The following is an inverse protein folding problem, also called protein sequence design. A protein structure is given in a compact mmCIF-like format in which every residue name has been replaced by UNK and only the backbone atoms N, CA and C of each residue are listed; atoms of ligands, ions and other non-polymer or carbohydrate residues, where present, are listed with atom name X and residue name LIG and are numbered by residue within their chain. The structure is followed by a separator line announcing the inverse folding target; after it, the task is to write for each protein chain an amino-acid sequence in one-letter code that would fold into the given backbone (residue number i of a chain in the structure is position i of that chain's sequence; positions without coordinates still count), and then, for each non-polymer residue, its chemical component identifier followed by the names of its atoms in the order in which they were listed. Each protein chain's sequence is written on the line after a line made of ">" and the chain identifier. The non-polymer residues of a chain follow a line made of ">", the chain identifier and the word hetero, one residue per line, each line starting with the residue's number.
data_IF_100402967992
#
_entry.id   IF_100402967992
#
_cell.length_a   1.000
_cell.length_b   1.000
_cell.length_c   1.000
_cell.angle_alpha   90.00
_cell.angle_beta   90.00
_cell.angle_gamma   90.00
#
_symmetry.space_group_name_H-M   'P 1'
#
loop_
_entity.id
_entity.type
_entity.pdbx_description
1 polymer ?
#
# COMPACT_ATOMS: atom_id res chain seq x y z
N UNK A 1 46.84 -22.57 -62.13
CA UNK A 1 45.56 -22.73 -61.53
C UNK A 1 46.07 -23.14 -60.29
N UNK A 2 45.07 -21.82 -59.44
CA UNK A 2 45.26 -22.24 -58.21
C UNK A 2 43.79 -22.74 -57.68
N UNK A 3 44.21 -23.33 -56.64
CA UNK A 3 42.95 -23.87 -56.01
C UNK A 3 42.13 -23.39 -54.74
N UNK A 4 41.10 -22.93 -55.43
CA UNK A 4 39.97 -22.66 -54.30
C UNK A 4 39.54 -23.26 -52.78
N UNK A 5 40.46 -22.81 -51.52
CA UNK A 5 39.76 -23.62 -50.38
C UNK A 5 38.58 -22.70 -49.83
N UNK A 6 37.74 -24.21 -49.86
CA UNK A 6 36.04 -23.40 -49.39
C UNK A 6 36.18 -23.53 -48.05
N UNK A 7 35.87 -22.44 -47.11
CA UNK A 7 35.27 -22.60 -45.67
C UNK A 7 33.88 -22.47 -45.32
N UNK A 8 34.02 -23.56 -44.21
CA UNK A 8 32.56 -24.19 -43.85
C UNK A 8 31.85 -23.50 -43.19
N UNK A 9 30.44 -23.09 -43.89
CA UNK A 9 29.22 -22.40 -43.22
C UNK A 9 29.53 -22.41 -41.76
N UNK A 10 28.78 -20.73 -41.37
CA UNK A 10 28.93 -20.72 -39.89
C UNK A 10 27.87 -20.98 -39.53
N UNK A 11 27.65 -21.89 -38.24
CA UNK A 11 26.18 -22.22 -37.75
C UNK A 11 25.47 -21.17 -37.16
N UNK A 12 24.01 -20.66 -37.60
CA UNK A 12 22.97 -19.79 -37.32
C UNK A 12 23.03 -20.27 -35.91
N UNK A 13 22.77 -19.22 -35.06
CA UNK A 13 22.87 -19.27 -33.64
C UNK A 13 21.22 -18.38 -33.34
N UNK A 14 20.46 -19.48 -33.28
CA UNK A 14 18.98 -19.07 -32.65
C UNK A 14 19.06 -17.88 -31.94
N UNK A 15 18.58 -16.91 -32.66
CA UNK A 15 18.15 -15.80 -31.70
C UNK A 15 17.31 -15.58 -30.96
N UNK A 16 17.53 -15.92 -29.32
CA UNK A 16 16.92 -15.89 -28.11
C UNK A 16 15.98 -14.56 -27.96
N UNK A 17 15.05 -14.61 -28.16
CA UNK A 17 14.42 -13.27 -28.09
C UNK A 17 14.04 -12.80 -27.57
N UNK A 18 15.06 -11.56 -26.99
CA UNK A 18 14.98 -10.68 -26.00
C UNK A 18 13.58 -9.31 -26.70
N UNK A 19 12.21 -9.56 -26.66
CA UNK A 19 11.66 -9.07 -26.64
C UNK A 19 10.62 -8.80 -25.37
N UNK A 20 10.68 -7.69 -24.73
CA UNK A 20 10.08 -6.72 -24.45
C UNK A 20 10.36 -5.54 -23.11
N UNK A 21 11.58 -5.65 -23.20
CA UNK A 21 12.57 -4.42 -22.53
C UNK A 21 13.12 -3.32 -23.26
N UNK A 22 13.32 -3.27 -24.18
CA UNK A 22 13.70 -2.53 -25.09
C UNK A 22 13.30 -1.26 -26.22
N UNK A 23 12.22 -0.66 -25.50
CA UNK A 23 12.21 0.74 -25.81
C UNK A 23 12.58 1.47 -24.49
N UNK A 24 13.35 2.42 -24.60
CA UNK A 24 13.34 3.59 -23.53
C UNK A 24 11.85 5.01 -23.79
N UNK A 25 10.91 3.76 -22.94
CA UNK A 25 9.99 4.94 -22.92
C UNK A 25 10.19 6.30 -22.61
N UNK A 26 10.37 7.21 -23.68
CA UNK A 26 10.14 8.54 -23.56
C UNK A 26 9.41 8.83 -21.77
N UNK A 27 10.12 9.40 -21.13
CA UNK A 27 9.59 9.90 -19.66
C UNK A 27 8.07 10.61 -20.59
N UNK A 28 7.16 10.80 -19.32
CA UNK A 28 6.22 11.66 -19.53
C UNK A 28 6.49 13.32 -19.07
N UNK A 29 6.64 13.79 -20.28
CA UNK A 29 6.85 15.45 -20.43
C UNK A 29 6.56 16.59 -19.75
N UNK A 30 5.89 15.74 -18.36
CA UNK A 30 5.05 16.94 -17.19
C UNK A 30 5.83 15.82 -16.32
N UNK A 31 6.80 15.16 -16.05
CA UNK A 31 7.26 14.89 -14.74
C UNK A 31 8.54 15.18 -14.49
N UNK A 32 9.08 15.97 -13.26
CA UNK A 32 9.92 16.13 -12.95
C UNK A 32 11.28 15.32 -12.68
N UNK A 33 11.99 14.83 -13.28
CA UNK A 33 12.90 13.60 -13.24
C UNK A 33 12.19 12.44 -13.72
N UNK A 34 10.95 11.90 -14.63
CA UNK A 34 10.26 10.98 -14.81
C UNK A 34 9.04 10.40 -13.45
N UNK A 35 9.36 11.31 -12.27
CA UNK A 35 8.29 11.61 -11.22
C UNK A 35 6.86 11.67 -11.35
N UNK A 36 5.82 11.39 -11.25
CA UNK A 36 4.42 11.33 -11.57
C UNK A 36 4.08 11.98 -10.03
N UNK A 37 3.72 13.15 -10.20
CA UNK A 37 3.21 14.01 -8.73
C UNK A 37 1.93 13.29 -8.32
N UNK A 38 1.21 13.27 -9.15
CA UNK A 38 -0.36 12.78 -8.52
C UNK A 38 0.33 11.16 -7.10
N UNK A 39 1.24 10.36 -7.84
CA UNK A 39 1.42 9.20 -6.55
C UNK A 39 2.10 9.74 -5.81
N UNK A 40 2.47 10.77 -5.50
CA UNK A 40 3.64 11.75 -4.43
C UNK A 40 2.16 12.10 -3.83
N UNK A 41 1.48 13.06 -3.99
CA UNK A 41 0.45 13.35 -3.43
C UNK A 41 -0.24 12.40 -3.02
N UNK A 42 -1.08 11.38 -3.62
CA UNK A 42 -2.19 10.08 -3.34
C UNK A 42 -1.60 9.17 -1.91
N UNK A 43 0.29 9.02 -1.96
CA UNK A 43 0.70 8.78 -1.00
C UNK A 43 0.64 9.62 0.41
N UNK A 44 0.76 11.05 -0.07
CA UNK A 44 0.95 11.72 1.03
C UNK A 44 -0.64 12.07 1.55
N UNK A 45 -1.65 11.94 1.37
CA UNK A 45 -2.94 11.98 1.02
C UNK A 45 -3.70 10.95 2.26
N UNK A 46 -2.61 9.42 2.30
CA UNK A 46 -3.01 8.51 2.74
C UNK A 46 -2.18 8.29 3.94
N UNK A 47 -1.18 9.23 3.86
CA UNK A 47 -0.01 9.29 5.46
C UNK A 47 -1.01 9.99 6.20
N UNK A 48 -1.61 11.18 5.35
CA UNK A 48 -2.28 12.40 6.25
C UNK A 48 -3.62 11.23 7.03
N UNK A 49 -4.09 10.73 6.60
CA UNK A 49 -5.44 9.67 6.57
C UNK A 49 -4.81 8.92 7.97
N UNK A 50 -3.77 8.02 7.26
CA UNK A 50 -3.29 7.42 8.72
C UNK A 50 -2.57 7.95 10.20
N UNK A 51 -2.10 9.13 10.11
CA UNK A 51 -1.23 9.79 11.24
C UNK A 51 -2.59 10.67 11.90
N UNK A 52 -4.02 11.02 10.99
CA UNK A 52 -4.92 11.76 11.50
C UNK A 52 -6.02 10.59 12.47
N UNK A 53 -5.91 9.54 13.13
CA UNK A 53 -6.50 8.49 13.68
C UNK A 53 -8.14 8.80 13.62
N UNK A 54 -8.66 9.09 12.31
CA UNK A 54 -9.96 9.46 12.46
C UNK A 54 -10.29 11.04 12.06
N UNK A 55 -9.48 11.83 12.25
CA UNK A 55 -9.29 13.31 12.83
C UNK A 55 -10.41 13.37 14.63
N UNK A 56 -10.49 12.70 14.99
CA UNK A 56 -11.65 12.93 16.23
C UNK A 56 -12.56 12.67 15.83
N UNK A 57 -13.13 12.02 14.83
CA UNK A 57 -14.60 12.00 14.76
C UNK A 57 -15.47 10.97 15.81
N UNK A 58 -14.43 10.25 16.15
CA UNK A 58 -15.14 9.22 17.20
C UNK A 58 -16.23 9.56 18.43
N UNK A 59 -15.97 10.89 18.53
CA UNK A 59 -16.98 11.60 19.07
C UNK A 59 -18.40 12.34 18.83
N UNK A 60 -18.45 11.72 17.53
CA UNK A 60 -19.71 12.20 16.69
C UNK A 60 -20.81 10.95 16.74
N UNK A 61 -20.18 9.44 17.20
CA UNK A 61 -21.00 8.40 17.34
C UNK A 61 -22.27 8.64 18.04
N UNK A 62 -22.08 9.80 19.20
CA UNK A 62 -23.58 9.80 20.02
C UNK A 62 -24.31 11.02 19.67
N UNK A 63 -24.04 11.48 18.38
CA UNK A 63 -25.02 12.26 17.07
C UNK A 63 -25.31 11.92 16.23
N UNK A 64 -27.15 11.56 16.34
CA UNK A 64 -27.76 10.74 14.85
C UNK A 64 -27.17 11.48 13.88
N UNK A 65 -27.34 12.74 13.64
CA UNK A 65 -26.78 13.04 12.15
C UNK A 65 -25.05 12.89 11.42
N UNK A 66 -24.30 13.02 12.57
CA UNK A 66 -22.86 12.75 12.43
C UNK A 66 -22.47 10.91 12.21
N UNK A 67 -23.25 10.37 12.85
CA UNK A 67 -22.83 8.96 13.32
C UNK A 67 -22.02 8.12 12.49
N UNK A 68 -22.89 8.54 10.83
CA UNK A 68 -21.88 7.81 9.28
C UNK A 68 -20.52 8.31 9.76
N UNK A 69 -20.37 9.68 9.89
CA UNK A 69 -19.11 9.57 9.76
C UNK A 69 -18.00 9.41 10.86
N UNK A 70 -18.55 9.35 12.09
CA UNK A 70 -18.04 8.53 12.94
C UNK A 70 -17.43 6.78 12.59
N UNK A 71 -18.60 6.30 11.65
CA UNK A 71 -18.48 4.88 11.66
C UNK A 71 -17.59 5.03 10.11
N UNK A 72 -17.90 5.64 9.43
CA UNK A 72 -16.87 6.15 8.15
C UNK A 72 -15.33 6.01 8.80
N UNK A 73 -14.67 6.71 9.82
CA UNK A 73 -14.08 6.83 10.45
C UNK A 73 -13.04 5.83 11.46
N UNK A 74 -13.91 4.93 11.11
CA UNK A 74 -13.09 3.89 12.17
C UNK A 74 -13.46 2.53 11.37
N UNK A 75 -12.45 1.42 11.99
CA UNK A 75 -12.78 -0.25 11.34
C UNK A 75 -13.71 -0.59 11.30
N UNK A 76 -13.90 -1.07 10.29
CA UNK A 76 -15.26 -2.12 10.77
C UNK A 76 -15.37 -3.42 11.32
N UNK A 77 -16.20 -3.69 12.25
CA UNK A 77 -15.76 -4.60 13.96
C UNK A 77 -15.55 -5.77 13.36
N UNK A 78 -16.19 -6.91 12.03
CA UNK A 78 -15.18 -7.84 11.36
C UNK A 78 -15.82 -7.89 9.93
N UNK A 79 -16.70 -7.86 9.36
CA UNK A 79 -16.91 -8.03 8.16
C UNK A 79 -17.45 -6.46 7.86
N UNK A 80 -17.09 -6.15 6.42
CA UNK A 80 -17.13 -4.96 5.57
C UNK A 80 -16.08 -4.38 5.49
N UNK A 81 -16.21 -3.14 5.08
CA UNK A 81 -15.16 -2.17 4.31
C UNK A 81 -15.36 -0.68 4.50
N UNK A 82 -15.41 -0.14 6.07
CA UNK A 82 -15.21 1.55 6.07
C UNK A 82 -14.25 2.13 4.99
N UNK A 83 -14.47 3.82 5.05
CA UNK A 83 -13.24 4.16 4.35
C UNK A 83 -11.88 4.02 5.20
N UNK A 84 -12.21 4.38 6.46
CA UNK A 84 -10.45 3.84 7.65
C UNK A 84 -10.01 2.92 7.13
N UNK A 85 -11.05 1.69 6.18
CA UNK A 85 -10.29 0.42 6.01
C UNK A 85 -9.36 0.30 4.59
N UNK A 86 -10.00 1.55 4.00
CA UNK A 86 -9.20 1.38 2.69
C UNK A 86 -7.35 2.35 2.90
N UNK A 87 -7.23 2.77 3.91
CA UNK A 87 -6.12 3.62 4.52
C UNK A 87 -5.06 2.25 4.00
N UNK A 88 -5.02 1.04 4.70
CA UNK A 88 -4.13 0.35 4.62
C UNK A 88 -3.80 -0.28 3.18
N UNK A 89 -4.83 -1.02 2.72
CA UNK A 89 -4.80 -0.74 0.76
C UNK A 89 -4.34 -0.12 -0.05
N UNK A 90 -4.57 1.12 0.00
CA UNK A 90 -4.08 2.43 -0.39
C UNK A 90 -2.50 2.67 -0.60
N UNK A 91 -2.22 2.02 1.27
CA UNK A 91 -0.82 2.52 1.07
C UNK A 91 0.24 1.30 0.19
N UNK A 92 -0.29 0.18 0.89
CA UNK A 92 0.19 -0.72 -0.18
C UNK A 92 0.22 -0.90 -1.28
N UNK A 93 -0.92 -0.76 -2.20
CA UNK A 93 -1.19 -0.36 -3.56
C UNK A 93 -0.77 0.84 -4.07
N UNK A 94 -0.12 1.81 -3.60
CA UNK A 94 0.71 2.71 -3.72
C UNK A 94 2.68 1.75 -3.84
N UNK A 95 2.91 1.45 -2.74
CA UNK A 95 3.79 0.98 -2.99
C UNK A 95 4.17 -0.32 -4.21
N UNK A 96 3.12 -0.58 -4.29
CA UNK A 96 3.21 -1.42 -5.99
C UNK A 96 3.54 -0.24 -7.17
N UNK A 97 2.40 0.67 -7.51
CA UNK A 97 2.64 1.55 -8.20
C UNK A 97 3.76 2.68 -8.67
N UNK A 98 4.37 2.64 -7.42
CA UNK A 98 5.80 3.09 -7.50
C UNK A 98 6.96 2.43 -7.74
N UNK A 99 7.07 1.17 -7.86
CA UNK A 99 7.56 -0.13 -8.26
C UNK A 99 8.11 0.18 -9.35
N UNK A 100 7.39 0.11 -10.79
CA UNK A 100 8.37 0.55 -12.02
C UNK A 100 8.86 1.49 -12.07
N UNK A 101 8.53 2.40 -11.37
CA UNK A 101 9.46 3.89 -11.56
C UNK A 101 10.79 3.81 -10.71
N UNK A 102 10.74 3.30 -9.81
CA UNK A 102 11.78 2.73 -8.94
C UNK A 102 12.44 2.16 -10.05
N UNK A 103 12.38 1.02 -10.35
CA UNK A 103 13.16 -0.09 -10.90
C UNK A 103 13.70 0.53 -12.29
N UNK A 104 13.01 0.95 -12.82
CA UNK A 104 13.40 1.23 -14.46
C UNK A 104 14.40 2.35 -14.14
N UNK A 105 14.40 3.14 -13.23
CA UNK A 105 15.26 4.26 -13.05
C UNK A 105 16.75 3.92 -12.65
N UNK A 106 16.81 2.10 -11.66
CA UNK A 106 18.12 1.41 -11.42
C UNK A 106 18.12 1.01 -12.53
N UNK A 107 17.48 0.72 -13.44
CA UNK A 107 17.48 0.22 -14.46
C UNK A 107 18.68 0.85 -15.43
N UNK A 108 18.16 2.07 -15.69
CA UNK A 108 18.55 2.90 -16.23
C UNK A 108 20.00 3.55 -15.95
N UNK A 109 20.16 3.23 -15.02
CA UNK A 109 21.75 3.28 -13.64
C UNK A 109 22.54 2.33 -14.24
N UNK A 110 22.10 1.53 -14.97
CA UNK A 110 23.01 0.25 -15.11
C UNK A 110 22.77 -0.78 -14.16
N UNK A 111 22.23 -0.75 -12.86
CA UNK A 111 21.86 -2.07 -12.30
C UNK A 111 21.20 -3.25 -12.67
N UNK A 112 22.38 -4.17 -12.75
CA UNK A 112 21.95 -5.75 -12.75
C UNK A 112 20.93 -6.05 -12.31
N UNK A 113 19.66 -7.32 -12.44
CA UNK A 113 19.13 -8.01 -12.45
C UNK A 113 19.53 -8.75 -10.65
N UNK A 114 20.28 -8.80 -10.84
CA UNK A 114 20.85 -9.60 -8.94
C UNK A 114 21.02 -8.68 -8.02
N UNK A 115 21.43 -6.91 -8.86
CA UNK A 115 21.34 -6.42 -7.76
C UNK A 115 20.52 -5.67 -7.41
N UNK A 116 19.33 -5.55 -8.21
CA UNK A 116 18.30 -4.92 -8.13
C UNK A 116 17.48 -5.99 -6.91
N UNK A 117 17.60 -6.93 -6.98
CA UNK A 117 16.73 -8.08 -6.35
C UNK A 117 17.69 -8.06 -4.58
N UNK A 118 18.62 -8.07 -4.82
CA UNK A 118 19.63 -7.84 -3.30
C UNK A 118 19.07 -6.47 -2.58
N UNK A 119 18.65 -5.66 -3.36
CA UNK A 119 18.16 -4.08 -2.79
C UNK A 119 16.74 -4.04 -2.27
N UNK A 120 16.09 -5.34 -2.85
CA UNK A 120 14.50 -5.32 -2.65
C UNK A 120 14.37 -5.95 -1.51
N UNK A 121 15.01 -7.84 -1.40
CA UNK A 121 15.20 -7.88 -0.09
C UNK A 121 16.24 -7.07 1.07
N UNK A 122 17.03 -6.52 0.77
CA UNK A 122 17.71 -5.58 2.16
C UNK A 122 16.42 -4.49 2.37
N UNK A 123 16.25 -4.01 1.43
CA UNK A 123 14.59 -2.93 1.92
C UNK A 123 13.47 -3.53 3.04
N UNK A 124 13.42 -5.08 1.96
CA UNK A 124 12.41 -5.94 2.96
C UNK A 124 12.68 -6.01 4.52
N UNK A 125 13.73 -6.61 4.64
CA UNK A 125 14.65 -6.86 5.93
C UNK A 125 15.05 -5.65 6.64
N UNK A 126 14.66 -4.59 6.29
CA UNK A 126 14.96 -3.12 6.96
C UNK A 126 13.24 -2.66 7.27
N UNK A 127 12.62 -2.89 5.80
CA UNK A 127 11.16 -2.65 6.94
C UNK A 127 10.59 -3.97 7.95
N UNK A 128 11.08 -5.08 7.91
CA UNK A 128 10.67 -6.15 8.83
C UNK A 128 11.33 -5.47 10.07
N UNK A 129 12.76 -5.07 10.36
CA UNK A 129 12.97 -4.84 11.24
C UNK A 129 12.59 -3.29 12.18
N UNK A 130 12.43 -2.41 11.37
CA UNK A 130 11.55 -1.28 11.99
C UNK A 130 10.55 -1.55 12.24
N UNK A 131 9.41 -2.22 11.95
CA UNK A 131 8.02 -2.91 11.97
C UNK A 131 8.41 -3.51 12.97
N UNK A 132 9.12 -4.60 13.36
CA UNK A 132 9.32 -4.36 14.83
C UNK A 132 9.76 -4.12 16.11
N UNK A 133 10.26 -2.96 15.32
CA UNK A 133 10.88 -1.95 17.10
C UNK A 133 9.92 -0.72 16.88
N UNK A 134 8.99 -0.68 16.26
CA UNK A 134 7.78 -0.07 16.23
C UNK A 134 7.04 -1.00 17.34
N UNK A 135 6.10 -2.00 16.89
CA UNK A 135 5.35 -3.10 17.57
C UNK A 135 5.82 -3.40 18.70
N UNK A 136 7.63 -2.95 19.37
CA UNK A 136 7.79 -3.37 21.22
C UNK A 136 8.08 -2.01 21.20
N UNK A 137 7.38 -1.08 20.79
CA UNK A 137 7.92 0.44 21.53
C UNK A 137 6.89 0.47 22.36
N UNK A 138 7.77 0.67 23.66
CA UNK A 138 7.16 0.88 25.20
C UNK A 138 7.21 -0.52 25.85
N UNK A 139 6.67 -1.82 25.36
CA UNK A 139 6.67 -2.80 25.78
C UNK A 139 7.52 -3.15 26.78
N UNK A 140 7.33 -3.76 27.80
CA UNK A 140 7.64 -3.91 28.80
C UNK A 140 7.78 -5.18 29.12
N UNK A 141 7.04 -6.27 28.39
CA UNK A 141 6.78 -7.85 28.19
C UNK A 141 7.79 -8.77 27.34
N UNK A 142 8.96 -7.57 27.12
CA UNK A 142 10.05 -8.45 26.34
C UNK A 142 10.05 -8.15 24.58
N UNK A 143 10.46 -8.58 23.77
CA UNK A 143 10.67 -8.74 22.21
C UNK A 143 9.61 -9.99 21.94
N UNK A 144 8.45 -9.40 21.02
CA UNK A 144 7.70 -10.25 20.62
C UNK A 144 7.56 -9.95 18.73
N UNK A 145 8.32 -10.99 18.27
CA UNK A 145 7.60 -11.15 16.86
C UNK A 145 6.45 -10.87 16.23
N UNK A 146 6.49 -9.68 15.37
CA UNK A 146 5.14 -9.26 14.74
C UNK A 146 5.08 -9.07 13.66
N UNK A 147 4.54 -9.29 12.85
CA UNK A 147 4.27 -9.34 10.97
C UNK A 147 3.09 -8.97 10.47
N UNK A 148 2.00 -8.41 11.35
CA UNK A 148 1.06 -8.07 10.99
C UNK A 148 1.21 -6.53 10.64
N UNK A 149 2.10 -6.00 11.07
CA UNK A 149 2.17 -4.45 10.77
C UNK A 149 2.03 -4.14 9.40
N UNK A 150 1.49 -2.70 8.87
CA UNK A 150 1.43 -2.44 7.49
C UNK A 150 3.39 -2.79 7.23
N UNK A 151 4.14 -2.27 7.76
CA UNK A 151 5.66 -2.19 6.84
C UNK A 151 6.09 -3.85 6.59
N UNK A 152 5.52 -4.45 7.27
CA UNK A 152 5.92 -6.68 7.22
C UNK A 152 5.21 -6.79 6.18
N UNK A 153 3.85 -6.06 6.63
CA UNK A 153 3.09 -6.73 4.99
C UNK A 153 3.46 -6.06 3.68
N UNK A 154 4.25 -5.08 3.57
CA UNK A 154 4.84 -4.41 2.52
C UNK A 154 6.45 -5.36 2.23
N UNK A 155 6.96 -5.41 3.38
CA UNK A 155 8.48 -6.30 3.16
C UNK A 155 7.94 -7.30 2.45
N UNK A 156 6.95 -8.31 2.52
CA UNK A 156 6.87 -9.95 1.95
C UNK A 156 5.98 -9.52 0.75
N UNK A 157 4.48 -8.25 0.56
CA UNK A 157 4.36 -8.59 -0.80
C UNK A 157 5.29 -7.67 -1.75
N UNK A 158 6.24 -6.88 -1.18
CA UNK A 158 7.39 -6.14 -2.20
C UNK A 158 8.26 -7.18 -3.40
N UNK A 159 8.27 -8.47 -2.26
CA UNK A 159 9.45 -9.30 -2.45
C UNK A 159 8.65 -10.06 -3.39
N UNK A 160 7.31 -10.86 -3.17
CA UNK A 160 6.71 -11.55 -3.99
C UNK A 160 6.15 -10.55 -5.30
N UNK A 161 6.13 -9.19 -5.31
CA UNK A 161 5.35 -8.42 -6.58
C UNK A 161 6.45 -8.54 -7.33
N UNK A 162 8.10 -7.88 -6.46
CA UNK A 162 9.33 -7.91 -7.57
C UNK A 162 9.53 -9.66 -8.43
N UNK A 163 9.60 -10.43 -8.06
CA UNK A 163 9.03 -12.00 -8.64
C UNK A 163 8.45 -11.86 -9.52
N UNK A 164 6.72 -11.73 -9.43
CA UNK A 164 5.96 -12.27 -10.44
C UNK A 164 5.70 -10.89 -11.65
N UNK A 165 6.53 -9.47 -11.17
CA UNK A 165 6.37 -8.48 -12.26
C UNK A 165 7.70 -8.89 -13.21
N UNK A 166 8.62 -9.43 -13.02
CA UNK A 166 9.81 -10.40 -13.93
C UNK A 166 8.98 -11.29 -14.83
N UNK A 167 8.00 -11.75 -14.96
CA UNK A 167 7.30 -12.61 -15.47
C UNK A 167 6.37 -12.11 -16.43
N UNK A 168 6.00 -12.91 -17.47
CA UNK A 168 4.65 -12.17 -18.55
C UNK A 168 3.43 -11.88 -18.43
N UNK A 169 3.31 -11.14 -18.68
CA UNK A 169 1.67 -10.26 -17.60
C UNK A 169 0.89 -11.16 -17.46
N UNK A 170 0.50 -12.33 -18.42
CA UNK A 170 -0.46 -13.65 -18.76
C UNK A 170 0.02 -14.69 -17.13
N UNK A 171 0.92 -14.83 -17.25
CA UNK A 171 1.69 -15.78 -16.17
C UNK A 171 1.41 -15.00 -14.55
N UNK A 172 1.73 -13.91 -14.66
CA UNK A 172 1.59 -12.55 -13.43
C UNK A 172 -0.07 -12.79 -13.06
N UNK A 173 -0.69 -12.81 -14.47
CA UNK A 173 -1.98 -13.17 -14.09
C UNK A 173 -2.44 -14.25 -13.51
N UNK A 174 -2.22 -15.62 -14.04
CA UNK A 174 -2.58 -16.76 -13.26
C UNK A 174 -1.38 -17.02 -12.68
N UNK A 175 -0.70 -16.42 -11.95
CA UNK A 175 0.06 -16.07 -10.25
C UNK A 175 -1.07 -15.51 -9.64
N UNK A 176 -1.45 -14.52 -9.89
CA UNK A 176 -2.70 -13.43 -9.24
C UNK A 176 -3.77 -14.29 -8.63
N UNK A 177 -4.31 -14.64 -9.40
CA UNK A 177 -5.33 -15.90 -9.33
C UNK A 177 -5.28 -17.21 -8.64
N UNK A 178 -4.16 -17.96 -8.75
CA UNK A 178 -3.66 -18.75 -8.18
C UNK A 178 -2.98 -18.42 -6.43
N UNK A 179 -2.58 -17.34 -6.64
CA UNK A 179 -2.67 -16.56 -4.69
C UNK A 179 -3.79 -16.52 -4.30
N UNK A 180 -4.94 -16.02 -4.85
CA UNK A 180 -5.97 -15.89 -4.73
C UNK A 180 -6.71 -17.25 -4.10
N UNK A 181 -7.12 -17.80 -5.37
CA UNK A 181 -7.80 -19.29 -4.97
C UNK A 181 -6.87 -19.95 -3.75
N UNK A 182 -5.50 -20.20 -4.17
CA UNK A 182 -5.11 -20.81 -2.92
C UNK A 182 -5.17 -20.83 -2.11
N UNK A 183 -5.25 -19.36 -1.17
CA UNK A 183 -5.89 -18.17 0.01
C UNK A 183 -7.00 -18.84 0.64
N UNK A 184 -7.93 -18.65 -0.23
CA UNK A 184 -9.10 -18.48 -0.30
C UNK A 184 -9.60 -20.34 0.05
N UNK A 185 -8.96 -21.02 -0.50
CA UNK A 185 -8.94 -22.75 -0.38
C UNK A 185 -8.04 -23.57 0.65
N UNK A 186 -7.33 -22.49 1.32
CA UNK A 186 -6.71 -22.63 2.90
C UNK A 186 -7.59 -22.73 3.62
N UNK A 187 -8.47 -21.50 3.35
CA UNK A 187 -9.50 -21.05 5.07
C UNK A 187 -10.95 -22.20 4.65
N UNK A 188 -11.28 -22.00 3.28
CA UNK A 188 -12.08 -22.84 2.94
C UNK A 188 -12.38 -24.98 3.43
N UNK A 189 -11.11 -24.75 3.06
CA UNK A 189 -10.80 -26.69 3.34
C UNK A 189 -10.26 -27.19 4.51
N UNK A 190 -9.88 -26.02 5.29
CA UNK A 190 -8.86 -26.12 6.71
C UNK A 190 -9.87 -24.85 7.96
N UNK A 191 -11.00 -24.64 7.68
CA UNK A 191 -11.99 -23.71 8.11
C UNK A 191 -11.14 -23.44 9.79
N UNK A 192 -10.44 -24.10 10.88
CA UNK A 192 -9.90 -24.20 11.89
C UNK A 192 -11.71 -24.45 12.73
N UNK A 193 -10.87 -24.38 14.04
CA UNK A 193 -12.34 -24.70 15.26
C UNK A 193 -13.33 -23.91 15.08
N UNK A 194 -13.52 -22.60 14.92
CA UNK A 194 -14.25 -21.89 14.81
C UNK A 194 -15.13 -21.57 13.51
N UNK A 195 -14.77 -21.84 12.35
CA UNK A 195 -14.89 -21.87 11.15
C UNK A 195 -13.91 -21.50 10.53
N UNK A 196 -14.07 -20.69 8.93
CA UNK A 196 -13.53 -20.55 8.20
C UNK A 196 -13.34 -18.74 8.21
N UNK A 197 -14.07 -18.32 8.33
CA UNK A 197 -14.28 -16.42 8.46
C UNK A 197 -14.40 -16.26 9.61
N UNK A 198 -14.21 -16.96 10.91
CA UNK A 198 -14.34 -16.73 12.54
C UNK A 198 -13.45 -15.48 12.98
N UNK A 199 -13.74 -14.75 13.67
CA UNK A 199 -13.03 -13.84 14.31
C UNK A 199 -11.65 -14.30 14.89
N UNK A 200 -12.12 -15.49 16.13
CA UNK A 200 -10.67 -16.34 16.84
C UNK A 200 -11.00 -17.73 15.72
N UNK A 201 -10.02 -18.51 16.59
CA UNK A 201 -10.21 -20.01 16.02
C UNK A 201 -10.31 -20.19 14.16
N UNK A 202 -9.68 -19.29 13.88
CA UNK A 202 -9.70 -19.40 12.17
C UNK A 202 -8.22 -20.26 11.63
N UNK A 203 -8.30 -20.56 10.84
CA UNK A 203 -6.86 -21.29 10.23
C UNK A 203 -5.48 -20.69 10.19
N UNK A 204 -5.59 -19.00 9.90
CA UNK A 204 -4.80 -18.81 10.19
C UNK A 204 -4.43 -17.98 11.71
N UNK A 205 -5.45 -18.31 12.03
CA UNK A 205 -4.92 -17.89 14.16
C UNK A 205 -4.79 -19.24 14.29
N UNK A 206 -5.19 -20.02 13.99
CA UNK A 206 -3.86 -21.45 14.25
C UNK A 206 -2.79 -21.90 14.14
N UNK A 207 -2.27 -21.40 12.66
CA UNK A 207 -1.10 -20.89 11.56
C UNK A 207 -0.36 -20.03 12.78
N UNK A 208 -0.86 -19.11 12.79
CA UNK A 208 -0.05 -17.75 14.16
C UNK A 208 0.50 -18.86 15.62
N UNK A 209 -0.74 -18.98 16.14
CA UNK A 209 -0.61 -19.56 17.47
C UNK A 209 0.56 -21.26 17.09
N UNK A 210 0.61 -21.46 16.31
CA UNK A 210 1.87 -22.74 16.25
C UNK A 210 3.04 -21.99 15.84
N UNK A 211 3.08 -21.17 15.00
CA UNK A 211 4.71 -20.43 15.09
C UNK A 211 5.07 -19.64 15.70
N UNK A 212 4.46 -18.87 16.34
CA UNK A 212 5.07 -17.46 17.37
C UNK A 212 4.51 -17.75 18.62
N UNK A 213 3.09 -18.94 18.87
CA UNK A 213 3.22 -19.39 20.21
C UNK A 213 1.99 -18.25 20.53
N UNK A 214 1.59 -17.40 20.11
CA UNK A 214 0.45 -16.65 20.65
C UNK A 214 -0.62 -16.15 18.97
N UNK A 215 -1.55 -15.42 19.60
CA UNK A 215 -2.15 -14.70 18.55
C UNK A 215 -2.41 -13.06 18.71
N UNK A 216 -2.43 -12.76 17.34
CA UNK A 216 -2.28 -11.42 17.77
C UNK A 216 -3.73 -10.39 18.15
N UNK A 217 -3.47 -9.85 19.33
CA UNK A 217 -4.38 -8.46 19.45
C UNK A 217 -4.76 -7.91 18.32
N UNK A 218 -6.40 -7.88 17.97
CA UNK A 218 -7.09 -7.54 17.38
C UNK A 218 -7.72 -8.15 15.82
N UNK A 219 -7.16 -9.21 16.27
CA UNK A 219 -7.81 -10.59 15.20
C UNK A 219 -7.05 -10.17 13.94
N UNK A 220 -5.91 -9.76 13.38
CA UNK A 220 -5.06 -10.00 12.27
C UNK A 220 -4.46 -11.36 12.30
N UNK A 221 -4.31 -11.60 11.48
CA UNK A 221 -3.29 -13.47 10.64
C UNK A 221 -2.16 -12.46 10.14
N UNK A 222 -0.94 -13.32 10.51
CA UNK A 222 0.45 -13.38 9.53
C UNK A 222 -0.03 -13.51 8.18
N UNK A 223 -0.80 -14.34 7.68
CA UNK A 223 -0.89 -15.59 6.15
C UNK A 223 -1.57 -13.84 5.54
N UNK A 224 -2.09 -13.40 5.94
CA UNK A 224 -3.09 -12.29 5.38
C UNK A 224 -2.03 -11.20 4.13
N UNK A 225 -0.60 -11.41 4.32
CA UNK A 225 0.17 -10.80 3.67
C UNK A 225 -0.17 -11.35 2.16
N UNK A 226 -0.69 -12.62 2.14
CA UNK A 226 -0.63 -13.39 0.40
C UNK A 226 -1.75 -12.13 -0.32
N UNK A 227 -3.12 -11.72 0.06
CA UNK A 227 -3.80 -11.28 -0.26
C UNK A 227 -3.61 -9.68 -0.44
N UNK A 228 -2.89 -9.28 0.59
CA UNK A 228 -2.36 -7.89 0.45
C UNK A 228 -0.94 -8.09 -0.87
N UNK A 229 -0.31 -9.01 -0.72
CA UNK A 229 0.55 -9.22 -1.82
C UNK A 229 0.07 -8.80 -3.43
N UNK A 230 -0.98 -9.40 -3.63
CA UNK A 230 -1.48 -9.50 -4.98
C UNK A 230 -2.04 -8.06 -5.00
N UNK A 231 -2.84 -7.19 -3.93
CA UNK A 231 -2.94 -5.67 -4.01
C UNK A 231 -1.88 -4.40 -4.40
N UNK A 232 -0.55 -5.06 -3.83
CA UNK A 232 0.88 -4.59 -4.26
C UNK A 232 1.13 -4.90 -5.81
N UNK A 233 0.59 -6.06 -6.34
CA UNK A 233 0.79 -6.22 -7.74
C UNK A 233 0.08 -5.94 -8.26
N UNK A 234 -1.47 -5.31 -8.28
CA UNK A 234 -2.15 -4.45 -8.48
C UNK A 234 -1.89 -3.22 -8.71
N UNK A 235 -1.24 -2.73 -7.63
CA UNK A 235 -0.41 -1.40 -7.94
C UNK A 235 0.31 -0.93 -8.80
N UNK A 236 1.53 -2.57 -9.02
CA UNK A 236 2.24 -2.37 -9.86
C UNK A 236 1.95 -2.92 -10.96
N UNK A 237 0.62 -3.04 -11.48
CA UNK A 237 0.29 -3.08 -13.10
C UNK A 237 0.03 -1.85 -13.28
N UNK A 238 -1.23 -1.18 -12.51
CA UNK A 238 -1.82 0.53 -12.27
C UNK A 238 -0.16 1.03 -12.62
N UNK A 239 0.94 0.91 -11.41
CA UNK A 239 2.43 1.78 -11.86
C UNK A 239 2.66 1.56 -13.59
N UNK A 240 2.91 0.23 -14.04
CA UNK A 240 2.93 -0.27 -15.22
C UNK A 240 2.21 0.45 -16.25
N UNK A 241 0.88 0.78 -16.29
CA UNK A 241 -0.37 1.08 -17.14
C UNK A 241 -0.14 2.97 -17.31
N UNK A 242 0.26 3.77 -16.02
CA UNK A 242 0.79 5.36 -15.87
C UNK A 242 2.24 5.50 -16.69
N UNK A 243 2.87 4.80 -16.67
CA UNK A 243 4.44 4.53 -17.30
C UNK A 243 4.17 4.45 -18.90
N UNK A 244 2.89 4.03 -19.68
CA UNK A 244 2.95 3.76 -20.81
C UNK A 244 3.02 5.22 -21.51
N UNK A 245 2.98 4.86 -23.04
CA UNK A 245 2.77 6.02 -23.63
C UNK A 245 1.56 6.70 -24.76
N UNK A 246 0.53 5.77 -23.83
CA UNK A 246 -0.93 6.25 -24.46
C UNK A 246 -1.15 7.22 -23.86
N UNK A 247 -2.28 7.38 -24.29
CA UNK A 247 -3.26 8.93 -24.29
C UNK A 247 -3.46 8.63 -22.90
N UNK A 248 -4.03 10.02 -21.61
CA UNK A 248 -4.85 9.91 -20.48
C UNK A 248 -5.65 9.64 -20.45
N UNK A 249 -6.87 9.53 -21.87
CA UNK A 249 -8.45 9.18 -21.74
C UNK A 249 -8.02 7.45 -21.75
N UNK A 250 -7.09 6.64 -22.57
CA UNK A 250 -6.76 5.61 -22.75
C UNK A 250 -6.75 5.01 -21.20
N UNK A 251 -5.83 5.91 -20.51
CA UNK A 251 -5.35 5.14 -19.02
C UNK A 251 -6.14 5.76 -17.93
N UNK A 252 -7.20 6.42 -18.31
CA UNK A 252 -8.45 6.38 -17.03
C UNK A 252 -9.35 5.49 -17.61
N UNK A 253 -9.71 5.51 -18.41
CA UNK A 253 -10.82 4.32 -19.05
C UNK A 253 -9.82 2.97 -18.74
N UNK A 254 -9.26 2.03 -18.47
CA UNK A 254 -8.60 1.29 -18.48
C UNK A 254 -8.36 0.92 -16.72
N UNK A 255 -8.05 1.92 -16.23
CA UNK A 255 -8.25 2.56 -14.74
C UNK A 255 -9.71 2.46 -14.31
N UNK A 256 -10.64 3.00 -15.02
CA UNK A 256 -12.39 2.84 -14.51
C UNK A 256 -13.00 1.65 -14.45
N UNK A 257 -12.45 0.70 -15.72
CA UNK A 257 -13.12 -0.86 -15.92
C UNK A 257 -12.28 -1.64 -14.89
N UNK A 258 -11.18 -1.30 -14.49
CA UNK A 258 -10.85 -2.25 -13.05
C UNK A 258 -10.95 -1.65 -11.63
N UNK A 259 -11.45 -0.60 -11.82
CA UNK A 259 -12.02 -0.19 -10.62
C UNK A 259 -13.70 -0.81 -10.35
N UNK A 260 -14.32 -1.02 -11.54
CA UNK A 260 -15.89 -1.37 -11.72
C UNK A 260 -15.50 -3.06 -11.89
N UNK A 261 -14.39 -3.41 -12.48
CA UNK A 261 -14.13 -4.82 -12.41
C UNK A 261 -13.89 -5.94 -10.59
N UNK A 262 -12.96 -4.51 -10.07
CA UNK A 262 -13.03 -4.83 -8.71
C UNK A 262 -13.97 -4.55 -7.69
N UNK A 263 -14.85 -3.48 -7.74
CA UNK A 263 -16.58 -3.73 -7.28
C UNK A 263 -17.12 -5.32 -7.54
N UNK A 264 -17.49 -5.23 -8.93
CA UNK A 264 -18.09 -6.30 -8.84
C UNK A 264 -17.67 -7.85 -8.53
N UNK A 265 -16.12 -7.91 -8.62
CA UNK A 265 -15.99 -8.87 -8.14
C UNK A 265 -16.07 -8.99 -6.35
N UNK A 266 -15.72 -8.16 -6.17
CA UNK A 266 -15.83 -7.82 -4.45
C UNK A 266 -16.75 -7.99 -3.71
N UNK A 267 -18.08 -7.55 -4.50
CA UNK A 267 -19.39 -7.92 -4.24
C UNK A 267 -19.55 -9.35 -4.83
N UNK A 268 -19.45 -9.51 -5.89
CA UNK A 268 -19.95 -10.91 -6.25
C UNK A 268 -19.17 -12.46 -5.65
N UNK A 269 -18.24 -12.22 -4.58
CA UNK A 269 -17.38 -13.29 -4.09
C UNK A 269 -17.51 -12.89 -2.06
N UNK A 270 -18.78 -11.93 -1.89
CA UNK A 270 -19.12 -11.79 -0.56
C UNK A 270 -19.72 -12.75 0.17
N UNK A 271 -20.30 -13.14 -0.24
CA UNK A 271 -21.10 -14.59 -0.23
C UNK A 271 -20.61 -15.99 0.14
N UNK A 272 -19.31 -16.13 -0.37
CA UNK A 272 -18.32 -17.35 -0.42
C UNK A 272 -17.15 -17.18 0.33
N UNK A 273 -16.96 -15.52 0.64
CA UNK A 273 -15.42 -15.08 1.10
C UNK A 273 -15.69 -13.60 1.78
N UNK A 274 -16.37 -13.79 3.03
CA UNK A 274 -16.60 -12.25 3.47
C UNK A 274 -16.12 -11.15 3.48
N UNK A 275 -16.30 -10.26 3.13
CA UNK A 275 -15.20 -9.16 3.14
C UNK A 275 -14.98 -8.88 4.84
N UNK A 276 -13.37 -9.54 4.76
CA UNK A 276 -12.73 -9.17 6.12
C UNK A 276 -11.30 -8.65 5.47
N UNK A 277 -10.75 -6.98 6.59
CA UNK A 277 -9.90 -6.82 6.41
C UNK A 277 -8.88 -7.37 7.38
N UNK A 278 -9.07 -8.09 8.16
CA UNK A 278 -7.93 -8.18 9.00
C UNK A 278 -7.21 -9.78 8.52
N UNK A 279 -8.21 -10.59 7.67
CA UNK A 279 -7.68 -11.65 6.88
C UNK A 279 -7.54 -10.99 5.68
N UNK A 280 -7.32 -10.19 4.84
CA UNK A 280 -7.49 -9.38 3.66
C UNK A 280 -7.84 -10.65 2.63
N UNK A 281 -9.18 -11.12 3.03
CA UNK A 281 -10.32 -12.02 1.91
C UNK A 281 -10.34 -11.15 0.69
N UNK A 282 -10.23 -12.40 -0.34
CA UNK A 282 -10.56 -12.09 -1.78
C UNK A 282 -11.54 -10.92 -1.74
N UNK A 283 -12.68 -10.74 -1.32
CA UNK A 283 -13.63 -10.14 -1.97
C UNK A 283 -13.20 -8.51 -0.65
N UNK A 284 -12.29 -8.56 -0.05
CA UNK A 284 -11.69 -7.11 0.51
C UNK A 284 -10.74 -7.24 -0.41
N UNK A 285 -10.06 -7.54 -1.04
CA UNK A 285 -8.88 -7.27 -1.67
C UNK A 285 -9.37 -6.64 -3.39
N UNK A 286 -10.58 -7.15 -3.79
CA UNK A 286 -10.86 -6.97 -4.84
C UNK A 286 -12.00 -5.15 -4.73
N UNK A 287 -12.52 -5.50 -3.62
CA UNK A 287 -13.28 -4.18 -3.53
C UNK A 287 -12.62 -2.99 -2.77
N UNK A 288 -11.98 -3.54 -1.92
CA UNK A 288 -10.85 -2.11 -1.89
C UNK A 288 -9.59 -1.82 -2.53
N UNK A 289 -9.47 -2.89 -3.52
CA UNK A 289 -8.70 -2.04 -4.75
C UNK A 289 -9.31 -1.35 -5.78
N UNK A 290 -10.58 -1.93 -6.23
CA UNK A 290 -11.82 -0.61 -6.56
C UNK A 290 -12.22 0.66 -6.07
N UNK A 291 -12.01 0.97 -4.89
CA UNK A 291 -12.14 2.21 -4.13
C UNK A 291 -10.48 2.73 -4.38
N UNK A 292 -9.67 2.37 -4.39
CA UNK A 292 -7.92 2.55 -3.83
C UNK A 292 -7.69 3.23 -5.77
N UNK A 293 -7.97 2.29 -6.72
CA UNK A 293 -8.04 2.99 -7.96
C UNK A 293 -8.62 4.33 -8.19
N UNK A 294 -10.28 4.49 -7.66
CA UNK A 294 -10.87 5.43 -8.18
C UNK A 294 -9.82 6.88 -7.41
N UNK A 295 -9.44 6.60 -6.19
CA UNK A 295 -8.75 7.53 -5.65
C UNK A 295 -7.51 7.72 -6.52
N UNK A 296 -6.61 6.89 -6.99
CA UNK A 296 -5.73 7.15 -7.75
C UNK A 296 -5.60 8.15 -9.31
N UNK A 297 -6.92 7.38 -9.60
CA UNK A 297 -7.66 8.44 -10.88
C UNK A 297 -7.94 9.47 -10.49
N UNK A 298 -8.61 9.95 -9.36
CA UNK A 298 -8.76 11.26 -9.04
C UNK A 298 -7.48 12.28 -8.78
N UNK A 299 -6.53 11.70 -8.08
CA UNK A 299 -5.14 12.49 -8.28
C UNK A 299 -4.71 12.59 -9.03
N UNK A 300 -4.73 11.50 -10.35
CA UNK A 300 -4.07 11.29 -11.40
C UNK A 300 -3.98 12.60 -12.50
N UNK A 301 -6.27 12.50 -12.38
CA UNK A 301 -6.64 13.44 -13.21
C UNK A 301 -6.66 14.92 -12.95
N UNK A 302 -6.92 14.99 -11.79
CA UNK A 302 -6.90 16.35 -11.47
C UNK A 302 -5.28 16.81 -11.34
N UNK A 303 -4.34 16.27 -10.67
CA UNK A 303 -2.49 16.93 -10.72
C UNK A 303 -2.00 16.69 -12.45
N UNK A 304 -2.28 15.57 -12.92
CA UNK A 304 -1.06 15.12 -13.79
C UNK A 304 -1.93 15.40 -15.18
N UNK A 305 -3.44 15.57 -15.73
CA UNK A 305 -4.24 15.66 -16.51
C UNK A 305 -4.82 17.27 -16.90
N UNK A 306 -5.44 17.44 -15.38
CA UNK A 306 -5.90 19.07 -15.38
C UNK A 306 -4.76 19.83 -15.10
N UNK A 307 -3.70 19.59 -14.80
CA UNK A 307 -2.55 20.42 -13.70
C UNK A 307 -2.83 21.42 -12.83
N UNK A 308 -4.26 20.78 -12.05
CA UNK A 308 -4.17 21.52 -11.04
C UNK A 308 -3.09 20.76 -9.76
N UNK A 309 -2.02 21.67 -9.17
CA UNK A 309 -0.90 21.34 -8.29
C UNK A 309 -1.55 21.95 -6.64
N UNK A 310 -1.85 23.06 -6.60
CA UNK A 310 -1.78 23.77 -6.02
C UNK A 310 -2.24 23.36 -4.51
N UNK A 311 -3.39 22.57 -4.56
CA UNK A 311 -4.25 22.16 -2.98
C UNK A 311 -3.27 21.14 -2.79
N UNK A 312 -2.38 20.36 -3.66
CA UNK A 312 -1.47 18.98 -3.67
C UNK A 312 -0.66 19.38 -3.24
N UNK A 313 -0.28 20.62 -2.38
CA UNK A 313 1.10 20.52 -1.77
C UNK A 313 0.90 20.38 -0.64
N UNK A 314 0.26 20.00 0.16
CA UNK A 314 -0.03 19.73 1.61
C UNK A 314 0.60 18.14 1.86
N UNK A 315 -0.27 17.12 0.76
CA UNK A 315 0.15 16.46 0.51
C UNK A 315 1.68 15.87 0.06
N UNK A 316 1.65 16.46 -0.52
CA UNK A 316 3.36 16.59 -1.51
C UNK A 316 4.06 16.23 -0.55
N UNK A 317 4.13 17.66 0.22
CA UNK A 317 4.90 17.81 1.83
C UNK A 317 4.78 16.44 2.92
N UNK A 318 3.85 15.68 2.80
CA UNK A 318 3.95 14.37 3.44
C UNK A 318 4.18 13.37 2.85
N UNK A 319 4.40 12.90 1.36
CA UNK A 319 4.38 12.03 0.40
C UNK A 319 6.07 11.70 0.56
N UNK A 320 6.61 13.23 0.58
CA UNK A 320 8.28 13.11 0.32
C UNK A 320 8.77 12.52 1.73
N UNK A 321 8.64 12.39 2.67
CA UNK A 321 8.50 12.02 3.79
C UNK A 321 7.79 11.13 4.48
N UNK A 322 7.28 10.40 3.55
CA UNK A 322 6.14 9.49 4.86
C UNK A 322 6.36 8.12 5.27
N UNK A 323 7.78 7.54 5.42
CA UNK A 323 8.31 6.68 6.46
C UNK A 323 8.15 7.61 8.03
N UNK A 324 9.45 8.77 7.69
CA UNK A 324 8.86 9.46 9.20
C UNK A 324 7.95 9.87 9.63
N UNK A 325 6.77 10.49 9.02
CA UNK A 325 5.59 11.00 9.52
C UNK A 325 4.68 9.11 10.04
N UNK A 326 4.48 8.27 9.27
CA UNK A 326 4.80 6.83 9.89
C UNK A 326 5.73 6.56 11.61
N UNK A 327 6.61 7.23 11.33
CA UNK A 327 7.77 6.59 12.14
C UNK A 327 7.00 7.50 13.72
N UNK A 328 6.81 8.76 13.66
CA UNK A 328 6.42 9.61 14.71
C UNK A 328 5.01 9.17 15.08
N UNK A 329 3.73 8.91 13.95
CA UNK A 329 2.74 7.96 14.87
C UNK A 329 3.10 6.78 15.67
N UNK A 330 3.78 5.81 15.32
CA UNK A 330 4.45 4.38 15.70
C UNK A 330 4.82 4.44 17.38
N UNK A 331 5.78 5.70 17.20
CA UNK A 331 6.72 5.87 18.64
C UNK A 331 5.71 7.23 19.43
N UNK A 332 4.14 6.85 19.62
CA UNK A 332 3.11 7.71 19.90
C UNK A 332 3.62 9.44 20.39
N UNK A 333 4.59 9.68 19.60
CA UNK A 333 4.76 11.01 19.68
C UNK A 333 3.31 12.21 19.71
N UNK A 334 2.35 11.51 18.72
CA UNK A 334 1.03 12.25 18.30
C UNK A 334 0.31 12.59 20.25
N UNK A 335 0.74 11.01 21.04
CA UNK A 335 -0.23 11.24 22.20
C UNK A 335 0.87 12.32 23.05
N UNK A 336 1.85 12.15 22.83
CA UNK A 336 2.60 13.50 24.17
C UNK A 336 2.28 14.49 23.62
N UNK A 337 2.22 15.14 22.09
CA UNK A 337 2.17 16.18 21.71
C UNK A 337 0.26 16.64 21.89
N UNK A 338 -0.12 15.65 21.94
CA UNK A 338 -2.11 15.79 22.59
C UNK A 338 -2.44 16.47 24.01
N UNK A 339 -1.03 16.09 24.72
CA UNK A 339 -0.92 16.32 26.31
C UNK A 339 -0.77 17.35 26.44
N UNK A 340 0.84 17.26 25.47
CA UNK A 340 1.07 19.08 25.65
C UNK A 340 0.56 19.65 25.76
N UNK A 341 -0.29 19.64 24.48
CA UNK A 341 -1.00 20.81 23.67
C UNK A 341 -2.81 20.93 24.59
N UNK A 342 -3.06 19.82 25.24
CA UNK A 342 -4.23 20.04 26.40
C UNK A 342 -4.19 21.61 27.06
N UNK A 343 -2.81 21.24 28.19
CA UNK A 343 -2.29 22.34 28.45
C UNK A 343 -2.82 23.52 28.39
N UNK A 344 -3.08 23.96 27.31
CA UNK A 344 -3.19 25.54 26.58
C UNK A 344 -4.41 25.69 25.98
N UNK A 345 -4.88 24.39 25.38
CA UNK A 345 -5.91 24.57 24.69
C UNK A 345 -7.54 23.93 25.61
N UNK A 346 -7.11 23.96 26.62
CA UNK A 346 -7.80 23.23 27.54
C UNK A 346 -9.12 21.89 27.02
N UNK A 347 -8.32 21.45 25.97
CA UNK A 347 -8.85 20.38 25.15
C UNK A 347 -10.27 20.95 24.36
N UNK A 348 -10.45 22.43 24.05
CA UNK A 348 -11.43 23.22 23.58
C UNK A 348 -12.68 22.88 23.91
N UNK A 349 -12.61 22.53 25.81
CA UNK A 349 -13.62 22.13 26.01
C UNK A 349 -15.24 23.35 26.18
N UNK A 350 -14.94 24.29 25.45
CA UNK A 350 -15.91 25.12 25.05
C UNK A 350 -17.27 24.59 23.95
N UNK A 351 -16.21 23.86 23.34
CA UNK A 351 -17.09 23.09 21.65
C UNK A 351 -17.96 22.02 22.64
N UNK A 352 -17.88 21.71 23.61
CA UNK A 352 -18.24 20.40 24.50
C UNK A 352 -17.77 19.13 23.76
N UNK A 353 -18.38 18.38 23.02
CA UNK A 353 -17.96 16.61 22.60
C UNK A 353 -17.26 17.23 21.79
N UNK A 354 -17.42 17.91 20.58
CA UNK A 354 -16.75 18.53 19.50
C UNK A 354 -15.67 19.18 19.67
N UNK A 355 -14.57 19.48 21.12
CA UNK A 355 -13.51 19.93 21.25
C UNK A 355 -12.62 18.91 20.76
N UNK A 356 -13.01 17.59 20.84
CA UNK A 356 -12.20 16.56 20.39
C UNK A 356 -11.22 16.73 18.40
N UNK A 357 -12.37 17.17 18.19
CA UNK A 357 -11.97 17.48 16.91
C UNK A 357 -10.68 18.40 16.28
N UNK A 358 -11.21 20.05 16.54
CA UNK A 358 -10.22 20.99 16.65
C UNK A 358 -8.47 20.82 17.23
N UNK A 359 -8.67 19.63 18.23
CA UNK A 359 -7.35 19.19 18.97
C UNK A 359 -6.32 18.24 18.34
N UNK A 360 -7.51 17.35 17.62
CA UNK A 360 -6.95 16.57 17.25
C UNK A 360 -6.38 17.20 15.29
N UNK A 361 -6.83 17.93 15.11
CA UNK A 361 -5.81 19.26 14.02
C UNK A 361 -5.35 19.95 14.31
N UNK A 362 -5.28 20.24 15.54
CA UNK A 362 -3.88 20.79 15.70
C UNK A 362 -2.97 20.02 15.96
N UNK A 363 -2.93 18.96 16.37
CA UNK A 363 -1.60 17.56 16.72
C UNK A 363 -1.12 17.30 15.39
N UNK A 364 -2.25 17.69 14.56
CA UNK A 364 -1.82 17.42 12.75
C UNK A 364 -1.38 18.21 12.00
N UNK A 365 -1.55 19.67 12.40
CA UNK A 365 -0.86 20.80 11.79
C UNK A 365 0.50 20.54 12.15
N UNK A 366 1.00 20.22 13.42
CA UNK A 366 2.15 20.43 14.09
C UNK A 366 3.11 18.92 13.46
N UNK A 367 2.19 18.16 13.37
CA UNK A 367 3.28 17.37 12.83
C UNK A 367 3.36 17.13 11.39
N UNK A 368 2.34 18.04 10.55
CA UNK A 368 2.39 18.32 9.55
C UNK A 368 3.97 19.47 8.94
N UNK A 369 3.41 20.29 9.91
CA UNK A 369 4.82 21.55 10.04
C UNK A 369 6.13 21.12 10.15
N UNK A 370 6.37 19.99 10.76
CA UNK A 370 7.60 19.33 11.31
C UNK A 370 7.75 18.81 10.15
N UNK A 371 7.14 17.72 9.11
CA UNK A 371 7.22 17.44 7.67
C UNK A 371 7.13 18.82 6.75
N UNK A 372 6.45 19.82 6.72
CA UNK A 372 7.14 21.05 5.71
C UNK A 372 8.81 21.81 6.00
N UNK A 373 8.94 21.57 7.87
CA UNK A 373 9.91 22.03 7.79
C UNK A 373 11.29 21.30 7.43
N UNK A 374 11.40 19.78 7.10
CA UNK A 374 12.44 18.90 6.57
C UNK A 374 12.01 19.48 5.04
N UNK A 375 11.00 19.16 4.55
CA UNK A 375 10.77 19.63 3.36
C UNK A 375 11.61 20.58 2.47
N UNK A 376 11.53 21.73 3.29
CA UNK A 376 11.98 23.39 3.18
C UNK A 376 13.45 22.76 3.24
N UNK A 377 14.30 22.43 4.23
CA UNK A 377 15.46 21.66 4.25
C UNK A 377 16.25 20.96 3.41
N UNK A 378 15.34 20.24 2.26
CA UNK A 378 15.56 19.25 1.85
C UNK A 378 15.89 17.80 2.00
N UNK A 379 16.07 17.76 3.78
CA UNK A 379 15.70 16.59 4.06
C UNK A 379 14.80 15.35 4.36
N UNK A 380 15.01 14.22 3.44
CA UNK A 380 14.13 13.12 2.96
C UNK A 380 14.46 11.67 3.55
N UNK A 381 14.17 11.44 4.22
CA UNK A 381 14.19 9.84 5.15
C UNK A 381 13.42 8.96 4.00
N UNK A 382 14.80 7.79 3.78
CA UNK A 382 14.27 7.27 2.36
C UNK A 382 14.72 5.15 2.88
N UNK A 383 13.87 4.31 2.77
CA UNK A 383 13.95 2.95 2.74
C UNK A 383 14.35 2.14 1.45
#
# INVERSE_FOLDING_TARGET
>A
MPTQITHPEASQAIPVRRQIIEEPVAAPQNAVGGRLVSLDAYRGFIMLLLVSEGFGFGVLKTHPGWAWLATQADHAAWEGCTFWDLIQPAFTFMVGAAMPFALARRIANGASTFALFKHVLWRAFLLIVLSNIYSNWGSRSGLKLQFINVLCQIAFGYVVCFLITRMEFRKQVAVAVAMLAGYWAVFAIFPGPDGAWSKTGNIGAVIDLKLLGYNYSGYYTTINFIGNAVTILFGAWAGMLLRTNRSHAYKLRVLAACAAAGFALGLALQPFNPMVKRLWTDSFTFFSTGWVILMLMAFYWLIDVKQVKRWAFPFLVLGMNSIFIYSLGQIGIKGWLNRGLQAFTGNFQFLGDFGAIPQQILVLSLLWYVCYWLYKRQIFFKI
#
